data_IF_274121735774
#
_entry.id   IF_274121735774
#
_cell.length_a   1.000
_cell.length_b   1.000
_cell.length_c   1.000
_cell.angle_alpha   90.00
_cell.angle_beta   90.00
_cell.angle_gamma   90.00
#
_symmetry.space_group_name_H-M   'P 1'
#
loop_
_entity.id
_entity.type
_entity.pdbx_description
1 polymer ?
#
# COMPACT_ATOMS: atom_id res chain seq x y z
N UNK A 1 -8.74 8.91 -11.19
CA UNK A 1 -10.19 9.67 -11.23
C UNK A 1 -10.60 9.50 -12.59
N UNK A 2 -11.22 8.26 -13.25
CA UNK A 2 -11.60 7.88 -14.53
C UNK A 2 -13.02 8.89 -15.06
N UNK A 3 -13.55 9.49 -14.24
CA UNK A 3 -14.50 9.94 -14.73
C UNK A 3 -14.57 11.43 -15.05
N UNK A 4 -14.05 11.72 -13.93
CA UNK A 4 -13.07 13.47 -14.35
C UNK A 4 -12.56 13.98 -15.75
N UNK A 5 -11.73 12.76 -15.45
CA UNK A 5 -10.43 12.41 -17.28
C UNK A 5 -11.71 12.73 -18.19
N UNK A 6 -12.38 11.87 -17.99
CA UNK A 6 -13.62 11.51 -19.45
C UNK A 6 -14.37 12.74 -19.48
N UNK A 7 -14.78 13.41 -18.78
CA UNK A 7 -15.13 15.39 -19.20
C UNK A 7 -14.38 16.18 -19.40
N UNK A 8 -12.86 16.29 -19.27
CA UNK A 8 -11.69 16.79 -19.76
C UNK A 8 -11.52 16.64 -21.22
N UNK A 9 -11.96 15.63 -21.45
CA UNK A 9 -10.87 14.42 -22.75
C UNK A 9 -10.03 13.76 -22.40
N UNK A 10 -9.86 12.71 -22.39
CA UNK A 10 -8.91 11.70 -22.32
C UNK A 10 -7.76 11.90 -23.49
N UNK A 11 -6.83 11.97 -23.55
CA UNK A 11 -5.59 11.57 -24.42
C UNK A 11 -5.06 10.36 -24.46
N UNK A 12 -4.60 9.96 -25.60
CA UNK A 12 -4.31 8.62 -26.18
C UNK A 12 -3.46 7.75 -25.48
N UNK A 13 -2.60 8.65 -24.52
CA UNK A 13 -1.66 8.18 -23.38
C UNK A 13 -2.37 7.77 -22.00
N UNK A 14 -3.66 8.62 -21.77
CA UNK A 14 -4.63 7.84 -20.70
C UNK A 14 -5.29 6.81 -20.87
N UNK A 15 -5.86 6.67 -22.30
CA UNK A 15 -6.24 5.78 -22.69
C UNK A 15 -5.84 4.18 -22.46
N UNK A 16 -4.18 4.54 -22.79
CA UNK A 16 -3.16 3.35 -22.99
C UNK A 16 -3.28 2.59 -21.69
N UNK A 17 -3.09 3.52 -20.64
CA UNK A 17 -2.85 3.28 -19.16
C UNK A 17 -4.02 2.72 -18.73
N UNK A 18 -5.25 3.55 -18.96
CA UNK A 18 -6.56 3.08 -18.38
C UNK A 18 -6.73 1.56 -19.10
N UNK A 19 -6.61 0.84 -20.55
CA UNK A 19 -6.35 -0.24 -20.43
C UNK A 19 -5.28 -1.32 -19.91
N UNK A 20 -4.56 -0.69 -20.03
CA UNK A 20 -3.52 -1.42 -18.71
C UNK A 20 -3.86 -1.68 -17.67
N UNK A 21 -4.11 -0.84 -16.57
CA UNK A 21 -5.37 -1.12 -15.49
C UNK A 21 -6.43 -2.08 -15.61
N UNK A 22 -7.15 -1.73 -16.69
CA UNK A 22 -8.07 -2.96 -16.84
C UNK A 22 -7.41 -4.50 -17.00
N UNK A 23 -6.34 -4.44 -18.23
CA UNK A 23 -6.12 -6.04 -18.56
C UNK A 23 -5.28 -6.61 -17.49
N UNK A 24 -4.56 -5.91 -16.45
CA UNK A 24 -4.08 -6.05 -15.17
C UNK A 24 -5.03 -6.78 -13.84
N UNK A 25 -6.34 -6.12 -14.54
CA UNK A 25 -7.73 -6.68 -13.49
C UNK A 25 -7.06 -5.49 -12.07
N UNK A 26 -6.47 -4.33 -12.27
CA UNK A 26 -6.64 -3.72 -10.85
C UNK A 26 -7.76 -3.33 -10.32
N UNK A 27 -8.33 -3.25 -9.29
CA UNK A 27 -9.35 -3.54 -8.95
C UNK A 27 -9.43 -2.12 -7.42
N UNK A 28 -10.52 -1.20 -7.01
CA UNK A 28 -10.65 -0.54 -6.00
C UNK A 28 -10.19 -1.37 -4.61
N UNK A 29 -10.19 -2.72 -4.81
CA UNK A 29 -10.37 -3.69 -3.58
C UNK A 29 -10.11 -4.87 -4.10
N UNK A 30 -9.13 -5.80 -3.32
CA UNK A 30 -9.54 -7.02 -2.99
C UNK A 30 -10.11 -7.76 -1.91
N UNK A 31 -10.67 -9.27 -1.71
CA UNK A 31 -10.62 -9.71 -0.80
C UNK A 31 -10.09 -10.95 -0.81
N UNK A 32 -9.61 -11.36 0.49
CA UNK A 32 -8.49 -12.52 1.18
C UNK A 32 -8.99 -13.27 1.65
N UNK A 33 -9.13 -14.58 1.50
CA UNK A 33 -9.31 -15.20 2.61
C UNK A 33 -8.04 -16.07 3.26
N UNK A 34 -7.71 -16.57 4.59
CA UNK A 34 -6.84 -17.46 4.82
C UNK A 34 -6.92 -18.31 6.07
N UNK A 35 -7.37 -20.00 6.28
CA UNK A 35 -8.27 -20.43 7.38
C UNK A 35 -10.15 -19.37 7.53
N UNK A 36 -10.07 -19.26 8.76
CA UNK A 36 -11.36 -18.37 8.95
C UNK A 36 -11.64 -16.81 8.89
N UNK A 37 -10.36 -16.01 8.52
CA UNK A 37 -10.36 -14.90 8.60
C UNK A 37 -10.71 -14.34 6.93
N UNK A 38 -11.46 -13.58 6.60
CA UNK A 38 -11.79 -12.98 5.52
C UNK A 38 -11.32 -11.46 6.00
N UNK A 39 -10.19 -10.83 4.60
CA UNK A 39 -9.85 -9.57 5.14
C UNK A 39 -9.65 -8.83 3.81
N UNK A 40 -10.50 -7.45 3.65
CA UNK A 40 -10.54 -6.98 2.54
C UNK A 40 -9.09 -5.70 2.49
N UNK A 41 -8.54 -5.76 1.57
CA UNK A 41 -7.27 -5.02 1.52
C UNK A 41 -7.54 -3.64 -0.24
N UNK A 42 -7.34 -2.44 0.34
CA UNK A 42 -7.65 -1.01 -0.65
C UNK A 42 -6.14 -0.78 -0.76
N UNK A 43 -5.82 -0.33 -1.82
CA UNK A 43 -4.55 0.49 -2.26
C UNK A 43 -5.15 1.70 -1.94
N UNK A 44 -3.58 2.88 -1.45
CA UNK A 44 -3.79 4.12 -1.73
C UNK A 44 -2.69 5.02 -2.15
N UNK A 45 -2.51 5.97 -3.16
CA UNK A 45 -1.76 6.68 -3.25
C UNK A 45 -1.52 7.99 -2.75
N UNK A 46 -0.57 8.21 -2.33
CA UNK A 46 -1.04 9.18 -1.49
C UNK A 46 -0.41 11.20 -2.41
N UNK A 47 -1.00 12.50 -1.47
CA UNK A 47 -0.75 13.32 -2.12
C UNK A 47 0.50 14.00 -2.49
N UNK A 48 1.70 13.83 -1.45
CA UNK A 48 3.01 14.01 -1.09
C UNK A 48 3.51 13.00 -2.35
N UNK A 49 3.31 11.44 -2.32
CA UNK A 49 3.77 10.77 -3.17
C UNK A 49 3.59 11.35 -4.78
N UNK A 50 2.20 11.59 -5.43
CA UNK A 50 1.69 12.54 -6.77
C UNK A 50 2.77 14.05 -6.73
N UNK A 51 2.93 14.36 -5.65
CA UNK A 51 3.74 15.65 -6.27
C UNK A 51 5.28 15.24 -6.33
N UNK A 52 5.76 14.23 -5.95
CA UNK A 52 7.55 13.40 -6.36
C UNK A 52 6.98 13.12 -7.74
N UNK A 53 5.45 12.93 -8.76
CA UNK A 53 5.55 12.39 -9.93
C UNK A 53 5.11 13.46 -11.07
N UNK A 54 6.00 15.01 -11.28
CA UNK A 54 5.05 15.72 -11.61
C UNK A 54 4.88 15.80 -13.09
N UNK A 55 5.43 14.90 -13.84
CA UNK A 55 5.31 14.76 -14.98
C UNK A 55 3.72 13.29 -15.04
N UNK A 56 3.05 12.78 -14.03
CA UNK A 56 2.25 12.04 -14.33
C UNK A 56 0.89 13.13 -14.52
N UNK A 57 0.23 12.84 -16.25
CA UNK A 57 -0.52 13.20 -16.37
C UNK A 57 -2.06 12.66 -15.77
N UNK A 58 -2.11 11.79 -15.05
CA UNK A 58 -3.46 11.22 -14.63
C UNK A 58 -3.86 11.85 -13.50
N UNK A 59 -5.23 12.19 -13.45
CA UNK A 59 -5.66 12.79 -12.12
C UNK A 59 -6.30 11.40 -11.28
N UNK A 60 -6.19 12.45 -9.79
CA UNK A 60 -6.36 11.93 -8.83
C UNK A 60 -7.92 11.85 -8.14
N UNK A 61 -8.28 11.73 -7.58
CA UNK A 61 -9.43 11.52 -6.38
C UNK A 61 -8.64 12.27 -4.97
N UNK A 62 -9.44 12.97 -4.19
CA UNK A 62 -8.84 13.18 -2.41
C UNK A 62 -8.81 11.78 -2.15
N UNK A 63 -7.25 11.49 -1.61
CA UNK A 63 -6.67 9.68 -0.96
C UNK A 63 -8.08 9.53 -0.07
N UNK A 64 -8.16 10.43 0.67
CA UNK A 64 -8.87 9.60 2.04
C UNK A 64 -10.40 9.82 1.53
N UNK A 65 -11.21 10.51 0.46
CA UNK A 65 -12.15 10.61 0.37
C UNK A 65 -12.65 9.38 -0.99
N UNK A 66 -11.74 8.88 -1.29
CA UNK A 66 -11.61 7.81 -2.54
C UNK A 66 -11.94 6.64 -1.24
N UNK A 67 -10.52 6.63 -0.32
CA UNK A 67 -10.69 5.29 0.75
C UNK A 67 -11.82 5.05 1.51
N UNK A 68 -12.43 6.34 1.83
CA UNK A 68 -13.91 6.26 2.43
C UNK A 68 -14.98 5.36 1.91
N UNK A 69 -14.94 6.16 0.74
CA UNK A 69 -16.13 5.86 -0.33
C UNK A 69 -15.93 3.75 -1.08
N UNK A 70 -14.41 3.64 -0.86
CA UNK A 70 -13.93 2.21 -1.08
C UNK A 70 -14.58 1.54 -0.02
N UNK A 71 -14.51 1.81 1.52
CA UNK A 71 -14.89 1.23 2.49
C UNK A 71 -15.87 1.07 3.13
N UNK A 72 -16.90 1.76 2.56
CA UNK A 72 -17.92 2.18 2.84
C UNK A 72 -18.92 0.82 1.60
N UNK A 73 -18.54 0.90 0.46
CA UNK A 73 -18.50 -0.16 -0.83
C UNK A 73 -18.50 -1.24 -0.13
N UNK A 74 -17.07 -1.59 0.56
CA UNK A 74 -16.74 -2.86 1.20
C UNK A 74 -17.83 -3.55 2.13
N UNK A 75 -17.74 -2.53 3.15
CA UNK A 75 -19.04 -2.96 4.38
C UNK A 75 -20.46 -2.84 3.75
N UNK A 76 -21.03 -2.38 2.94
CA UNK A 76 -22.15 -2.80 2.17
C UNK A 76 -22.15 -4.73 1.53
N UNK A 77 -21.27 -4.70 0.63
CA UNK A 77 -21.19 -5.97 -0.32
C UNK A 77 -20.32 -6.77 0.06
N UNK A 78 -19.45 -7.04 1.12
CA UNK A 78 -19.12 -7.62 1.76
C UNK A 78 -19.23 -7.85 2.70
N UNK A 79 -18.46 -9.07 3.71
CA UNK A 79 -18.61 -9.91 5.28
C UNK A 79 -17.31 -10.19 5.36
N UNK A 80 -16.59 -9.25 5.48
CA UNK A 80 -15.02 -9.35 5.68
C UNK A 80 -14.92 -9.08 7.48
N UNK A 81 -13.74 -9.68 8.20
CA UNK A 81 -13.63 -9.37 9.22
C UNK A 81 -12.36 -8.41 9.81
N UNK A 82 -11.47 -8.21 8.37
CA UNK A 82 -10.43 -7.04 8.78
C UNK A 82 -11.04 -6.29 7.25
N UNK A 83 -10.41 -4.78 7.49
CA UNK A 83 -10.13 -3.75 6.73
C UNK A 83 -8.99 -3.46 6.41
N UNK A 84 -7.82 -4.08 5.65
CA UNK A 84 -6.49 -3.59 5.83
C UNK A 84 -6.18 -2.45 4.26
N UNK A 85 -5.14 -1.61 5.01
CA UNK A 85 -4.89 -0.43 3.86
C UNK A 85 -3.56 -0.42 3.66
N UNK A 86 -2.83 -0.59 2.39
CA UNK A 86 -1.97 -0.87 1.88
C UNK A 86 -1.40 0.96 1.38
N UNK A 87 -0.89 1.35 1.85
CA UNK A 87 -0.29 3.25 1.61
C UNK A 87 0.58 3.57 1.32
N UNK A 88 1.08 4.18 -0.04
CA UNK A 88 1.79 4.71 -0.23
C UNK A 88 1.48 6.61 -0.15
N UNK A 89 1.16 6.85 1.31
CA UNK A 89 0.57 8.11 1.70
C UNK A 89 1.89 8.58 2.96
N UNK A 90 2.33 7.86 3.52
CA UNK A 90 3.22 8.08 4.50
C UNK A 90 2.70 8.59 5.94
N UNK A 91 3.49 8.58 7.01
CA UNK A 91 4.14 9.34 8.11
C UNK A 91 5.31 10.37 8.41
N UNK A 92 4.91 11.29 9.26
CA UNK A 92 5.92 12.44 9.59
C UNK A 92 5.42 12.53 10.98
N UNK A 93 6.53 13.46 11.24
CA UNK A 93 6.92 14.28 12.76
C UNK A 93 5.46 14.37 13.41
N UNK A 94 4.73 15.59 12.21
CA UNK A 94 3.57 16.42 12.60
C UNK A 94 2.68 15.33 12.24
N UNK A 95 2.19 14.81 12.92
CA UNK A 95 0.45 14.45 12.56
C UNK A 95 -0.38 14.86 11.70
N UNK A 96 -0.06 15.92 11.93
CA UNK A 96 -1.32 16.77 11.02
C UNK A 96 -0.70 16.83 9.18
N UNK A 97 0.43 17.04 8.94
CA UNK A 97 0.62 16.46 7.84
C UNK A 97 0.86 14.78 7.46
N UNK A 98 1.16 14.13 8.72
CA UNK A 98 0.80 12.15 8.31
C UNK A 98 -0.31 11.74 7.78
N UNK A 99 0.16 11.71 6.26
CA UNK A 99 -1.35 11.35 5.31
C UNK A 99 -2.07 10.29 5.88
N UNK A 100 -1.55 9.00 6.36
CA UNK A 100 -1.39 7.91 6.95
C UNK A 100 -2.02 8.05 8.65
N UNK A 101 -1.95 9.00 8.80
CA UNK A 101 -2.26 9.39 10.08
C UNK A 101 -3.60 9.88 10.29
N UNK A 102 -3.80 10.87 9.48
CA UNK A 102 -4.97 11.54 9.23
C UNK A 102 -5.91 10.70 8.48
N UNK A 103 -5.67 9.82 7.35
CA UNK A 103 -6.48 8.77 6.67
C UNK A 103 -6.97 7.17 7.86
N UNK A 104 -6.64 7.15 8.86
CA UNK A 104 -6.54 6.51 10.29
C UNK A 104 -7.80 7.06 11.06
N UNK A 105 -7.50 8.57 11.00
CA UNK A 105 -8.59 9.25 11.46
C UNK A 105 -10.08 9.33 11.38
N UNK A 106 -10.04 9.87 9.95
CA UNK A 106 -11.36 10.36 9.18
C UNK A 106 -11.58 8.54 8.45
N UNK A 107 -11.32 7.64 7.90
CA UNK A 107 -11.96 6.57 7.88
C UNK A 107 -11.41 5.42 9.10
N UNK A 108 -12.12 5.86 10.44
CA UNK A 108 -12.00 4.50 11.15
C UNK A 108 -12.39 3.09 11.42
N UNK A 109 -12.87 2.75 10.31
CA UNK A 109 -13.20 1.59 9.44
C UNK A 109 -12.32 0.33 9.38
N UNK A 110 -10.89 1.16 9.21
CA UNK A 110 -9.62 0.52 8.64
C UNK A 110 -9.06 -0.28 10.23
N UNK A 111 -8.94 -1.39 10.15
CA UNK A 111 -8.19 -1.76 11.07
C UNK A 111 -6.38 -2.01 11.30
N UNK A 112 -6.11 -2.04 9.97
CA UNK A 112 -4.52 -1.59 10.08
C UNK A 112 -4.18 -0.81 8.56
N UNK A 113 -3.36 -0.18 8.38
CA UNK A 113 -2.74 0.55 7.33
C UNK A 113 -1.06 0.25 7.47
N UNK A 114 -0.70 -0.45 6.35
CA UNK A 114 0.73 -0.78 5.98
C UNK A 114 1.31 0.46 5.15
N UNK A 115 2.14 1.40 6.13
CA UNK A 115 2.69 2.58 5.40
C UNK A 115 3.94 2.57 4.30
N UNK A 116 4.06 3.22 3.92
CA UNK A 116 4.97 3.70 2.52
C UNK A 116 5.56 5.07 2.35
N UNK A 117 5.91 5.25 1.15
CA UNK A 117 6.54 6.82 0.92
C UNK A 117 7.81 7.25 1.57
N UNK A 118 7.30 7.27 2.83
CA UNK A 118 8.12 8.28 3.54
C UNK A 118 9.50 7.49 3.95
N UNK A 119 9.95 6.26 3.85
CA UNK A 119 10.51 5.39 4.59
C UNK A 119 10.59 5.36 5.78
N UNK A 120 9.76 5.36 6.32
CA UNK A 120 9.61 5.98 8.28
C UNK A 120 9.86 4.32 8.39
N UNK A 121 10.78 4.21 9.55
CA UNK A 121 11.32 3.07 10.46
C UNK A 121 10.22 3.08 11.62
N UNK A 122 8.90 2.59 11.72
CA UNK A 122 8.30 2.70 13.04
C UNK A 122 9.12 1.08 13.33
N UNK A 123 9.32 1.92 15.03
CA UNK A 123 9.89 0.54 16.21
C UNK A 123 8.12 -0.29 16.79
N UNK A 124 7.38 1.21 16.77
CA UNK A 124 6.17 0.39 17.55
C UNK A 124 5.32 1.31 16.58
N UNK A 125 3.93 0.50 16.57
CA UNK A 125 2.44 0.86 15.49
C UNK A 125 2.14 2.20 16.24
N UNK A 126 1.73 3.63 15.34
CA UNK A 126 0.45 4.19 15.53
C UNK A 126 -0.59 3.55 15.63
N UNK A 127 -1.36 4.39 16.44
CA UNK A 127 -2.71 3.63 16.80
C UNK A 127 -3.63 5.32 17.00
N UNK A 128 -4.80 5.03 16.44
CA UNK A 128 -5.61 6.04 16.10
C UNK A 128 -7.59 5.12 16.42
N UNK A 129 -7.34 5.56 17.44
CA UNK A 129 -9.25 4.38 17.55
C UNK A 129 -8.99 2.64 17.68
N UNK A 130 -9.10 2.42 16.65
CA UNK A 130 -9.26 0.89 16.30
C UNK A 130 -7.71 0.88 15.47
N UNK A 131 -7.07 1.73 14.64
CA UNK A 131 -6.79 1.37 13.71
C UNK A 131 -4.97 1.38 14.01
N UNK A 132 -4.13 0.45 13.24
CA UNK A 132 -3.00 0.42 13.78
C UNK A 132 -2.45 0.84 12.33
N UNK A 133 -1.38 1.52 12.56
CA UNK A 133 0.11 1.93 11.21
C UNK A 133 1.14 1.68 11.75
N UNK A 134 1.35 0.41 10.47
CA UNK A 134 3.19 0.04 10.45
C UNK A 134 4.10 0.78 9.42
N UNK A 135 5.47 1.04 9.74
CA UNK A 135 6.26 0.76 8.23
C UNK A 135 7.16 -0.09 8.99
N UNK A 136 8.15 -0.49 8.11
CA UNK A 136 9.52 -1.56 8.11
C UNK A 136 10.67 -0.78 7.15
N UNK A 137 10.33 0.78 7.21
CA UNK A 137 11.70 1.39 6.26
C UNK A 137 11.61 1.24 5.08
N UNK A 138 12.90 1.21 4.28
CA UNK A 138 12.73 1.61 3.14
C UNK A 138 13.82 0.19 2.51
N UNK A 139 13.67 -0.10 0.81
CA UNK A 139 14.61 -0.93 0.28
C UNK A 139 14.92 -1.97 0.92
N UNK A 140 13.70 -2.74 1.61
CA UNK A 140 14.01 -4.17 2.47
C UNK A 140 14.93 -4.21 3.66
N UNK A 141 15.16 -3.16 4.14
CA UNK A 141 15.95 -3.41 5.10
C UNK A 141 15.50 -3.88 6.99
N UNK A 142 14.26 -4.28 6.33
CA UNK A 142 13.71 -4.55 7.39
C UNK A 142 12.11 -5.56 6.77
N UNK A 143 12.15 -6.43 7.63
CA UNK A 143 10.90 -7.33 7.43
C UNK A 143 9.72 -7.04 8.76
N UNK A 144 8.47 -5.71 8.21
CA UNK A 144 7.59 -5.92 9.57
C UNK A 144 6.99 -7.17 9.85
N UNK A 145 7.00 -7.81 10.77
CA UNK A 145 6.40 -8.97 11.49
C UNK A 145 4.92 -8.51 12.57
N UNK A 146 4.58 -8.82 12.26
CA UNK A 146 2.53 -8.57 13.15
C UNK A 146 1.95 -9.39 12.93
N UNK A 147 1.58 -9.68 14.84
CA UNK A 147 0.51 -9.95 14.76
C UNK A 147 -0.83 -9.64 15.36
N UNK A 148 -2.11 -9.75 15.10
CA UNK A 148 -3.35 -9.09 15.40
C UNK A 148 -4.11 -10.66 15.88
N UNK A 149 -4.81 -9.95 16.97
CA UNK A 149 -6.35 -11.06 17.69
C UNK A 149 -7.69 -10.57 17.45
N UNK A 150 -8.75 -11.20 17.00
CA UNK A 150 -9.75 -10.28 17.01
C UNK A 150 -10.52 -10.74 18.35
N UNK A 151 -10.76 -9.24 18.89
CA UNK A 151 -12.02 -9.76 20.09
C UNK A 151 -13.19 -10.00 20.22
N UNK A 152 -13.94 -10.17 21.26
CA UNK A 152 -15.08 -10.76 21.31
C UNK A 152 -16.23 -9.61 20.30
N UNK A 153 -15.88 -8.25 20.68
CA UNK A 153 -17.03 -7.28 20.01
C UNK A 153 -16.07 -6.75 18.44
N UNK A 154 -15.47 -7.83 18.11
CA UNK A 154 -15.49 -7.96 16.15
C UNK A 154 -13.83 -6.87 15.97
N UNK A 155 -13.99 -6.18 17.07
CA UNK A 155 -12.25 -5.33 16.92
C UNK A 155 -10.91 -6.29 16.50
N UNK A 156 -10.11 -5.65 16.13
CA UNK A 156 -8.46 -6.31 16.00
C UNK A 156 -7.98 -5.69 16.68
N UNK A 157 -7.28 -6.04 17.54
CA UNK A 157 -6.14 -5.94 18.95
C UNK A 157 -4.32 -6.45 18.11
N UNK A 158 -3.46 -5.53 18.21
CA UNK A 158 -2.38 -5.48 17.85
C UNK A 158 -1.89 -6.55 19.14
N UNK A 159 -1.25 -7.41 18.44
CA UNK A 159 -0.58 -8.51 19.92
C UNK A 159 0.72 -8.70 19.91
N UNK A 160 1.61 -8.64 18.68
CA UNK A 160 3.11 -7.93 19.03
C UNK A 160 2.86 -7.40 17.29
N UNK A 161 4.21 -6.56 17.46
CA UNK A 161 4.46 -5.94 15.86
C UNK A 161 6.28 -6.00 16.37
N UNK A 162 7.29 -6.04 15.39
CA UNK A 162 8.19 -6.50 15.57
C UNK A 162 9.13 -6.04 14.07
N UNK A 163 10.58 -5.15 13.74
CA UNK A 163 11.29 -5.10 12.40
C UNK A 163 12.21 -5.87 12.81
N UNK A 164 12.27 -7.00 11.73
CA UNK A 164 13.34 -8.26 11.27
C UNK A 164 14.69 -7.53 10.54
N UNK A 165 15.47 -7.00 10.91
CA UNK A 165 16.87 -6.51 10.32
C UNK A 165 16.85 -8.10 8.67
N UNK A 166 16.71 -7.30 7.76
CA UNK A 166 17.53 -8.30 6.76
C UNK A 166 18.85 -7.60 6.54
N UNK A 167 20.14 -8.95 6.74
CA UNK A 167 21.05 -8.97 6.77
C UNK A 167 21.88 -9.91 5.65
N UNK A 168 23.11 -10.01 5.44
CA UNK A 168 23.48 -10.63 4.79
C UNK A 168 23.69 -12.26 5.63
N UNK A 169 23.37 -12.16 6.55
CA UNK A 169 23.15 -13.80 7.06
C UNK A 169 21.97 -14.65 6.66
N UNK A 170 20.91 -13.61 5.48
CA UNK A 170 19.61 -14.28 5.09
C UNK A 170 20.17 -14.35 4.09
N UNK A 171 19.79 -16.40 4.09
CA UNK A 171 20.50 -16.95 2.30
C UNK A 171 19.43 -16.19 1.83
N UNK A 172 19.78 -15.93 0.28
CA UNK A 172 19.01 -15.95 -1.01
C UNK A 172 18.27 -17.34 -1.09
N UNK A 173 16.96 -16.69 -1.76
CA UNK A 173 15.65 -18.02 -2.81
C UNK A 173 16.78 -18.04 -3.93
N UNK A 174 17.41 -19.33 -4.52
CA UNK A 174 18.07 -19.60 -4.87
C UNK A 174 17.41 -19.21 -6.20
N UNK A 175 15.90 -19.75 -6.87
CA UNK A 175 15.46 -18.79 -8.08
C UNK A 175 15.32 -18.02 -8.60
N UNK A 176 15.37 -17.03 -7.25
CA UNK A 176 15.19 -15.71 -7.34
C UNK A 176 16.32 -14.90 -7.47
N UNK A 177 17.76 -15.76 -6.61
CA UNK A 177 19.00 -15.08 -7.50
C UNK A 177 18.92 -15.27 -8.64
N UNK A 178 18.57 -16.41 -8.89
CA UNK A 178 19.13 -17.07 -10.76
C UNK A 178 18.34 -15.95 -11.88
N UNK A 179 17.28 -15.42 -11.13
CA UNK A 179 16.47 -14.32 -12.20
C UNK A 179 17.08 -13.04 -12.12
N UNK A 180 17.43 -12.41 -10.77
CA UNK A 180 18.28 -11.22 -10.86
C UNK A 180 19.69 -11.36 -11.57
N UNK A 181 20.20 -12.46 -11.74
CA UNK A 181 21.69 -12.66 -11.84
C UNK A 181 21.38 -12.32 -13.76
N UNK A 182 20.60 -13.33 -14.03
CA UNK A 182 20.45 -13.07 -15.73
C UNK A 182 19.55 -11.88 -16.08
N UNK A 183 18.59 -11.12 -15.21
CA UNK A 183 18.71 -9.44 -15.31
C UNK A 183 19.48 -8.56 -16.02
N UNK A 184 20.99 -8.90 -14.63
CA UNK A 184 21.90 -7.99 -14.32
C UNK A 184 22.69 -8.47 -15.08
N UNK A 185 22.90 -9.65 -15.80
CA UNK A 185 23.88 -9.98 -17.13
C UNK A 185 22.90 -9.58 -18.55
N UNK A 186 21.56 -9.08 -18.38
CA UNK A 186 21.30 -8.56 -19.60
C UNK A 186 21.45 -6.87 -19.97
N UNK A 187 21.39 -6.72 -18.87
CA UNK A 187 21.72 -5.22 -18.28
C UNK A 187 22.97 -4.80 -18.63
N UNK A 188 24.44 -5.35 -18.06
CA UNK A 188 25.87 -5.48 -18.19
C UNK A 188 25.44 -5.93 -20.23
N UNK A 189 25.22 -6.34 -20.48
CA UNK A 189 25.57 -6.79 -21.69
C UNK A 189 24.85 -6.03 -23.23
N UNK A 190 24.03 -5.50 -22.45
CA UNK A 190 23.20 -4.62 -23.63
C UNK A 190 23.08 -3.09 -23.51
N UNK A 191 23.33 -2.51 -22.01
CA UNK A 191 22.72 -1.38 -21.39
C UNK A 191 24.30 -0.34 -21.28
N UNK A 192 25.15 -1.12 -20.24
CA UNK A 192 26.38 -1.10 -19.66
C UNK A 192 27.84 -1.30 -20.83
N UNK A 193 27.47 -2.19 -21.58
CA UNK A 193 28.76 -2.41 -22.53
C UNK A 193 29.92 -1.29 -23.45
N UNK A 194 28.72 -0.43 -23.65
CA UNK A 194 29.14 1.10 -24.03
C UNK A 194 30.21 1.58 -23.44
N UNK A 195 29.85 1.34 -21.64
CA UNK A 195 30.38 2.08 -20.89
C UNK A 195 31.70 1.79 -20.22
#
# INVERSE_FOLDING_TARGET
DWDSMEQSGVSDGQKVIRSAFEAYGVKDYVVVQKGDVKAAVVGVFGKDALECAPTCELKFKDPVEAVKQTVEEIRKNEKVDMIACVSHGGTWEDENKSEDEILAKEVPDIDLIISGHTHTELKEAIQHGNTYIVSCGEYGRNLGSLSMTQKQDGRWELTSYELIPVSEEVKPDQATQEQIDALMDTVDKNYLADF
#
